data_IF_945555970953
#
_entry.id   IF_945555970953
#
_cell.length_a   1.000
_cell.length_b   1.000
_cell.length_c   1.000
_cell.angle_alpha   90.00
_cell.angle_beta   90.00
_cell.angle_gamma   90.00
#
_symmetry.space_group_name_H-M   'P 1'
#
loop_
_entity.id
_entity.type
_entity.pdbx_description
1 polymer ?
#
# COMPACT_ATOMS: atom_id res chain seq x y z
N UNK A 1 -11.41 27.23 2.60
CA UNK A 1 -10.22 26.59 1.73
C UNK A 1 -8.78 25.82 3.04
N UNK A 2 -8.59 26.87 4.65
CA UNK A 2 -7.90 26.65 4.96
C UNK A 2 -8.46 25.34 5.54
N UNK A 3 -9.93 24.94 5.82
CA UNK A 3 -10.02 24.02 6.70
C UNK A 3 -10.15 22.45 5.54
N UNK A 4 -10.37 22.49 4.37
CA UNK A 4 -9.45 21.61 3.46
C UNK A 4 -8.53 21.46 3.50
N UNK A 5 -7.45 22.32 3.36
CA UNK A 5 -6.07 21.98 3.55
C UNK A 5 -5.69 21.33 4.79
N UNK A 6 -5.98 21.68 5.86
CA UNK A 6 -5.60 20.90 7.23
C UNK A 6 -6.44 19.39 6.94
N UNK A 7 -7.30 19.26 6.29
CA UNK A 7 -8.21 17.98 6.72
C UNK A 7 -7.31 16.57 5.29
N UNK A 8 -7.22 17.41 4.73
CA UNK A 8 -5.51 17.27 3.57
C UNK A 8 -4.33 16.73 4.11
N UNK A 9 -3.82 17.76 5.58
CA UNK A 9 -2.46 17.18 5.76
C UNK A 9 -1.52 18.31 5.82
N UNK A 10 -2.02 19.32 5.17
CA UNK A 10 -1.14 20.58 4.76
C UNK A 10 -1.38 22.04 5.90
N UNK A 11 -0.54 21.33 6.89
CA UNK A 11 -0.78 22.19 7.86
C UNK A 11 0.75 23.10 8.54
N UNK A 12 1.61 22.50 7.64
CA UNK A 12 3.02 22.94 7.81
C UNK A 12 3.76 23.08 6.28
N UNK A 13 5.39 23.78 6.05
CA UNK A 13 5.68 23.38 5.11
C UNK A 13 6.48 22.16 5.01
N UNK A 14 6.74 21.51 6.37
CA UNK A 14 6.88 20.18 5.84
C UNK A 14 6.28 19.33 5.54
N UNK A 15 4.78 19.38 6.37
CA UNK A 15 4.01 18.25 6.13
C UNK A 15 3.43 18.31 4.56
N UNK A 16 3.65 19.66 3.98
CA UNK A 16 3.20 20.04 2.60
C UNK A 16 4.01 18.92 1.66
N UNK A 17 5.52 19.17 1.66
CA UNK A 17 6.10 18.11 1.15
C UNK A 17 6.01 16.53 1.35
N UNK A 18 6.13 16.27 2.67
CA UNK A 18 5.38 15.02 2.83
C UNK A 18 4.33 14.01 2.50
N UNK A 19 3.31 15.19 2.33
CA UNK A 19 1.89 14.52 1.82
C UNK A 19 2.01 14.53 0.25
N UNK A 20 2.73 15.51 -0.17
CA UNK A 20 2.98 15.62 -1.77
C UNK A 20 3.39 14.01 -2.51
N UNK A 21 4.20 13.69 -1.37
CA UNK A 21 5.18 12.36 -1.74
C UNK A 21 4.40 11.52 -1.89
N UNK A 22 3.26 10.96 -0.63
CA UNK A 22 2.49 10.26 -0.29
C UNK A 22 1.48 10.31 -1.38
N UNK A 23 0.88 12.03 -1.52
CA UNK A 23 -0.12 11.74 -2.92
C UNK A 23 0.24 11.31 -4.04
N UNK A 24 1.67 11.61 -4.30
CA UNK A 24 2.22 11.33 -6.07
C UNK A 24 2.29 9.51 -5.59
N UNK A 25 2.61 8.75 -4.86
CA UNK A 25 3.07 7.90 -4.30
C UNK A 25 2.05 6.82 -4.37
N UNK A 26 0.60 6.93 -3.98
CA UNK A 26 -0.86 6.82 -4.14
C UNK A 26 -1.44 7.00 -6.04
N UNK A 27 -0.86 7.83 -6.35
CA UNK A 27 -1.49 8.05 -7.61
C UNK A 27 -0.60 7.10 -8.67
N UNK A 28 0.65 6.58 -8.50
CA UNK A 28 1.59 5.82 -8.87
C UNK A 28 1.12 4.54 -9.50
N UNK A 29 0.62 4.10 -7.72
CA UNK A 29 -0.14 2.78 -7.25
C UNK A 29 -1.07 2.48 -8.35
N UNK A 30 -2.04 3.54 -8.16
CA UNK A 30 -3.36 3.60 -9.22
C UNK A 30 -3.26 3.67 -10.31
N UNK A 31 -2.31 4.33 -11.15
CA UNK A 31 -1.85 4.49 -12.32
C UNK A 31 -1.33 2.98 -12.76
N UNK A 32 -1.12 1.85 -12.01
CA UNK A 32 -0.29 1.18 -11.87
C UNK A 32 -1.18 -0.48 -12.23
N UNK A 33 -2.40 -0.03 -11.81
CA UNK A 33 -3.40 -1.07 -11.59
C UNK A 33 -4.18 -1.17 -13.28
N UNK A 34 -4.24 0.24 -13.59
CA UNK A 34 -4.65 0.47 -15.25
C UNK A 34 -4.02 0.37 -16.13
N UNK A 35 -2.97 0.73 -15.98
CA UNK A 35 -1.93 0.70 -17.43
C UNK A 35 -0.48 -0.37 -16.71
N UNK A 36 -0.57 -1.68 -18.11
CA UNK A 36 -0.23 -3.04 -18.22
C UNK A 36 1.41 -2.21 -18.41
N UNK A 37 1.73 -1.43 -19.45
CA UNK A 37 2.69 -0.80 -19.59
C UNK A 37 3.36 -0.09 -18.46
N UNK A 38 3.28 0.52 -17.45
CA UNK A 38 4.34 1.35 -16.80
C UNK A 38 3.71 0.14 -14.77
N UNK A 39 2.99 -0.66 -15.40
CA UNK A 39 2.63 -1.47 -14.02
C UNK A 39 3.54 -1.43 -13.22
N UNK A 40 4.90 -2.17 -13.30
CA UNK A 40 5.96 -2.46 -12.58
C UNK A 40 6.91 -1.73 -11.83
N UNK A 41 7.18 -0.69 -12.66
CA UNK A 41 7.42 0.68 -12.15
C UNK A 41 6.86 1.50 -11.02
N UNK A 42 5.64 1.64 -11.36
CA UNK A 42 4.80 2.39 -10.60
C UNK A 42 4.33 1.54 -9.20
N UNK A 43 4.11 0.63 -9.19
CA UNK A 43 4.23 -0.69 -8.42
C UNK A 43 5.45 -1.19 -7.34
N UNK A 44 6.64 -0.14 -7.86
CA UNK A 44 7.99 -0.01 -7.37
C UNK A 44 8.26 1.43 -6.21
N UNK A 45 8.05 2.42 -7.40
CA UNK A 45 8.12 3.97 -6.89
C UNK A 45 6.77 4.14 -6.13
N UNK A 46 5.32 3.47 -6.25
CA UNK A 46 4.45 4.17 -5.42
C UNK A 46 4.56 3.47 -4.35
N UNK A 47 4.39 2.16 -3.93
CA UNK A 47 5.06 1.95 -2.35
C UNK A 47 6.27 2.64 -1.38
N UNK A 48 7.42 3.14 -2.70
CA UNK A 48 8.32 3.21 -2.18
C UNK A 48 8.33 4.84 -1.17
N UNK A 49 7.43 5.41 -2.15
CA UNK A 49 7.61 7.24 -1.32
C UNK A 49 6.44 6.71 -0.58
N UNK A 50 5.75 6.13 -0.28
CA UNK A 50 5.14 5.26 0.97
C UNK A 50 5.65 5.04 2.01
N UNK A 51 6.85 4.20 1.90
CA UNK A 51 7.98 3.90 2.99
C UNK A 51 8.27 5.19 3.61
N UNK A 52 9.12 5.59 2.22
CA UNK A 52 9.86 6.92 3.07
C UNK A 52 9.30 8.16 3.72
N UNK A 53 7.56 8.21 3.25
CA UNK A 53 6.77 8.45 4.50
C UNK A 53 6.14 8.63 5.82
N UNK A 54 5.59 7.46 5.26
CA UNK A 54 6.01 6.93 6.74
C UNK A 54 6.71 6.44 8.13
N UNK A 55 8.13 6.11 7.09
CA UNK A 55 9.28 5.75 8.13
C UNK A 55 9.63 7.47 8.36
N UNK A 56 9.60 8.29 8.17
CA UNK A 56 10.92 9.28 8.20
C UNK A 56 9.98 10.77 8.87
N UNK A 57 8.36 10.64 8.17
CA UNK A 57 7.41 11.85 8.72
C UNK A 57 6.35 11.51 9.42
N UNK A 58 5.68 10.23 9.19
CA UNK A 58 4.63 9.51 10.00
C UNK A 58 5.33 8.67 11.75
N UNK A 59 6.57 8.54 11.64
CA UNK A 59 7.22 7.94 12.27
C UNK A 59 6.61 6.43 12.75
N UNK A 60 5.43 5.82 11.60
CA UNK A 60 4.82 5.02 11.79
C UNK A 60 5.41 3.27 11.49
N UNK A 61 5.84 2.78 12.61
CA UNK A 61 6.99 1.29 11.88
C UNK A 61 5.90 0.14 11.38
N UNK A 62 4.38 0.49 11.15
CA UNK A 62 3.34 -0.42 11.16
C UNK A 62 3.42 -0.05 9.05
N UNK A 63 3.08 0.87 9.39
CA UNK A 63 2.87 1.24 8.18
C UNK A 63 4.83 1.04 6.71
N UNK A 64 5.41 1.57 7.94
CA UNK A 64 6.51 1.58 6.46
C UNK A 64 7.18 -0.14 7.00
N UNK A 65 6.85 -0.98 7.59
CA UNK A 65 7.35 -1.87 7.23
C UNK A 65 6.24 -2.98 6.52
N UNK A 66 4.96 -2.27 6.46
CA UNK A 66 3.90 -3.25 5.23
C UNK A 66 3.89 -2.36 3.59
N UNK A 67 4.71 -1.33 3.73
CA UNK A 67 5.15 -0.32 2.65
C UNK A 67 6.69 -1.55 1.71
N UNK A 68 7.55 -1.92 3.00
CA UNK A 68 8.75 -2.77 2.72
C UNK A 68 8.33 -3.86 1.76
N UNK A 69 7.26 -4.68 2.31
CA UNK A 69 6.68 -5.51 1.73
C UNK A 69 6.38 -5.94 0.51
N UNK A 70 5.40 -4.88 0.35
CA UNK A 70 4.70 -4.06 -0.90
C UNK A 70 5.78 -3.98 -2.15
N UNK A 71 6.57 -2.92 -1.66
CA UNK A 71 7.99 -2.11 -2.85
C UNK A 71 8.68 -3.38 -3.07
N UNK A 72 8.82 -4.62 -2.10
CA UNK A 72 9.64 -5.69 -2.57
C UNK A 72 9.18 -6.49 -3.34
N UNK A 73 7.83 -7.43 -3.20
CA UNK A 73 6.94 -7.73 -4.25
C UNK A 73 6.96 -6.75 -5.26
N UNK A 74 6.90 -5.67 -5.27
CA UNK A 74 7.00 -4.93 -6.76
C UNK A 74 8.26 -5.09 -7.55
N UNK A 75 9.79 -4.92 -6.83
CA UNK A 75 10.44 -4.92 -7.63
C UNK A 75 10.94 -6.61 -7.76
N UNK A 76 10.39 -7.64 -6.85
CA UNK A 76 10.49 -9.04 -7.77
C UNK A 76 9.78 -9.02 -9.19
N UNK A 77 8.41 -8.26 -8.96
CA UNK A 77 7.75 -8.64 -10.16
C UNK A 77 8.15 -7.58 -11.49
N UNK A 78 9.04 -6.42 -10.95
CA UNK A 78 10.12 -5.51 -12.10
C UNK A 78 11.30 -6.60 -12.81
N UNK A 79 11.78 -7.40 -11.88
CA UNK A 79 13.01 -7.92 -12.46
C UNK A 79 12.27 -9.67 -12.76
N UNK A 80 10.73 -9.58 -13.22
CA UNK A 80 10.09 -10.79 -13.56
C UNK A 80 10.25 -12.69 -12.58
N UNK A 81 10.77 -11.45 -11.31
CA UNK A 81 11.29 -13.25 -10.90
C UNK A 81 9.57 -14.01 -10.14
N UNK A 82 8.78 -14.83 -10.91
CA UNK A 82 7.99 -14.63 -9.99
C UNK A 82 7.89 -16.15 -9.52
N UNK A 83 8.48 -17.19 -9.26
CA UNK A 83 8.67 -18.61 -8.56
C UNK A 83 8.62 -18.45 -7.54
N UNK A 84 9.94 -17.65 -6.75
CA UNK A 84 10.18 -16.94 -5.34
C UNK A 84 9.28 -16.16 -4.81
N UNK A 85 8.80 -15.51 -5.50
CA UNK A 85 8.43 -14.06 -5.44
C UNK A 85 7.51 -14.13 -4.05
N UNK A 86 6.39 -15.21 -4.25
CA UNK A 86 5.11 -15.59 -2.99
C UNK A 86 6.09 -15.69 -1.83
N UNK A 87 7.02 -16.52 -1.69
CA UNK A 87 7.58 -16.91 -0.44
C UNK A 87 8.77 -16.40 -0.49
N UNK A 88 9.18 -14.84 -0.60
CA UNK A 88 9.92 -13.65 -0.45
C UNK A 88 8.91 -12.87 0.28
N UNK A 89 7.63 -12.82 -0.24
CA UNK A 89 6.66 -11.66 0.22
C UNK A 89 6.01 -12.23 1.40
N UNK A 90 6.30 -13.44 1.73
CA UNK A 90 5.79 -13.87 2.99
C UNK A 90 6.41 -14.05 3.97
N UNK A 91 7.71 -14.29 3.39
CA UNK A 91 8.98 -14.80 4.55
C UNK A 91 8.86 -13.43 5.35
N UNK A 92 9.76 -12.24 4.32
CA UNK A 92 9.06 -10.85 4.96
C UNK A 92 8.24 -9.80 5.52
N UNK A 93 6.82 -10.53 5.11
CA UNK A 93 5.86 -10.35 5.82
C UNK A 93 5.98 -10.73 7.27
N UNK A 94 6.64 -11.88 7.49
CA UNK A 94 6.16 -12.64 8.76
C UNK A 94 7.38 -12.17 9.51
N UNK A 95 8.71 -11.85 9.30
CA UNK A 95 9.72 -11.28 9.95
C UNK A 95 9.35 -9.70 10.16
N UNK A 96 8.32 -9.05 9.32
CA UNK A 96 7.95 -7.59 10.15
C UNK A 96 6.64 -7.91 11.11
N UNK A 97 5.81 -8.56 10.41
CA UNK A 97 4.68 -8.76 11.54
C UNK A 97 5.32 -9.48 13.31
N UNK A 98 6.30 -10.37 12.96
CA UNK A 98 7.22 -10.46 14.50
C UNK A 98 7.88 -9.65 15.30
N UNK A 99 8.82 -8.87 14.07
CA UNK A 99 8.81 -7.09 15.06
C UNK A 99 8.39 -6.12 15.57
N UNK A 100 7.08 -6.00 14.51
CA UNK A 100 5.98 -5.53 15.13
C UNK A 100 5.48 -5.76 16.60
N UNK A 101 4.84 -7.02 16.10
CA UNK A 101 4.46 -7.94 17.66
C UNK A 101 5.73 -7.53 18.75
N UNK A 102 6.91 -8.02 18.76
CA UNK A 102 7.70 -7.99 19.54
C UNK A 102 7.83 -6.62 20.18
N UNK A 103 7.39 -5.42 19.42
CA UNK A 103 7.99 -3.68 20.09
C UNK A 103 6.33 -3.40 20.59
N UNK A 104 5.13 -4.58 20.25
CA UNK A 104 3.83 -3.84 20.89
C UNK A 104 2.97 -3.17 19.63
N UNK A 105 3.41 -2.40 18.40
CA UNK A 105 2.66 -1.68 17.70
C UNK A 105 1.68 -2.53 17.37
N UNK A 106 1.53 -3.82 17.08
CA UNK A 106 0.36 -4.20 16.82
C UNK A 106 -0.52 -4.71 18.33
N UNK A 107 -0.64 -3.51 19.08
CA UNK A 107 -2.11 -4.11 20.20
C UNK A 107 -3.14 -3.00 19.39
N UNK A 108 -4.46 -4.48 19.64
CA UNK A 108 -5.80 -4.19 18.94
C UNK A 108 -5.98 -4.59 17.99
N UNK A 109 -7.54 -4.22 17.44
CA UNK A 109 -8.18 -5.00 16.27
C UNK A 109 -7.45 -4.19 15.19
N UNK A 110 -7.37 -2.65 14.97
CA UNK A 110 -7.37 -1.84 13.64
C UNK A 110 -5.86 -2.22 13.02
N UNK A 111 -4.76 -2.08 13.67
CA UNK A 111 -3.63 -2.26 13.08
C UNK A 111 -3.99 -3.63 12.16
N UNK A 112 -4.31 -4.48 12.83
CA UNK A 112 -4.78 -5.87 11.91
C UNK A 112 -4.84 -6.23 10.88
N UNK A 113 -6.01 -5.04 10.97
CA UNK A 113 -7.15 -4.82 9.39
C UNK A 113 -5.88 -4.23 8.21
N UNK A 114 -5.14 -3.24 8.81
CA UNK A 114 -4.54 -2.52 8.03
C UNK A 114 -3.10 -3.04 7.60
N UNK A 115 -2.87 -3.95 8.54
CA UNK A 115 -1.36 -5.02 8.39
C UNK A 115 -1.79 -5.92 7.22
N UNK A 116 -3.02 -6.98 7.01
CA UNK A 116 -3.64 -7.98 6.39
C UNK A 116 -4.29 -6.48 4.99
N UNK A 117 -4.54 -5.75 5.35
CA UNK A 117 -4.78 -5.27 3.82
C UNK A 117 -3.96 -5.00 3.20
N UNK A 118 -2.76 -4.28 3.57
CA UNK A 118 -1.24 -3.86 2.81
C UNK A 118 -0.96 -5.54 2.74
N UNK A 119 -0.84 -6.64 3.11
CA UNK A 119 -0.29 -8.44 3.04
C UNK A 119 -0.87 -8.75 1.98
N UNK A 120 -2.05 -8.20 1.82
CA UNK A 120 -2.94 -8.66 0.59
C UNK A 120 -2.99 -8.14 -0.79
N UNK A 121 -2.82 -6.75 -0.31
CA UNK A 121 -1.95 -6.02 -1.73
C UNK A 121 -0.72 -6.35 -2.29
N UNK A 122 0.13 -6.73 -1.27
CA UNK A 122 1.47 -7.34 -1.49
C UNK A 122 1.65 -8.99 -2.28
N UNK A 123 0.48 -9.53 -1.59
CA UNK A 123 0.88 -10.72 -1.98
C UNK A 123 0.19 -10.90 -3.70
N UNK A 124 -1.29 -10.19 -3.92
CA UNK A 124 -1.63 -9.94 -4.96
C UNK A 124 -1.09 -9.74 -6.61
N UNK A 125 -0.11 -8.96 -5.84
CA UNK A 125 1.37 -8.34 -6.57
C UNK A 125 1.93 -9.06 -7.30
N UNK A 126 2.58 -10.29 -6.26
CA UNK A 126 2.94 -11.47 -6.97
C UNK A 126 2.60 -12.32 -7.68
N UNK A 127 1.16 -12.30 -8.14
CA UNK A 127 0.25 -13.33 -9.04
C UNK A 127 0.05 -12.41 -10.54
N UNK A 128 0.06 -11.04 -10.24
CA UNK A 128 -0.20 -10.50 -11.76
C UNK A 128 0.55 -11.00 -12.63
N UNK A 129 0.06 -11.70 -13.92
CA UNK A 129 -1.37 -10.00 -14.39
C UNK A 129 -2.58 -10.89 -14.17
N UNK A 130 -2.19 -12.41 -13.30
CA UNK A 130 -3.67 -13.34 -13.65
C UNK A 130 -4.62 -12.60 -12.65
N UNK A 131 -6.00 -13.22 -12.85
CA UNK A 131 -6.91 -12.46 -12.76
C UNK A 131 -6.64 -12.86 -10.99
N UNK A 132 -6.86 -13.30 -9.89
CA UNK A 132 -6.22 -14.03 -8.81
C UNK A 132 -5.68 -12.69 -8.38
N UNK A 133 -4.30 -12.74 -8.59
CA UNK A 133 -3.71 -11.23 -8.32
C UNK A 133 -4.64 -9.64 -7.77
N UNK A 134 -5.42 -9.78 -9.22
CA UNK A 134 -6.13 -8.24 -9.00
C UNK A 134 -7.36 -8.77 -7.73
N UNK A 135 -8.05 -9.78 -7.32
CA UNK A 135 -9.14 -9.97 -6.73
C UNK A 135 -8.21 -9.60 -5.12
N UNK A 136 -7.26 -10.78 -4.98
CA UNK A 136 -6.46 -10.09 -3.66
C UNK A 136 -5.90 -8.97 -2.98
N UNK A 137 -5.29 -8.23 -4.41
CA UNK A 137 -5.55 -6.75 -4.07
C UNK A 137 -6.67 -5.64 -4.28
N UNK A 138 -7.99 -6.29 -4.70
CA UNK A 138 -9.15 -5.50 -4.20
C UNK A 138 -9.19 -5.84 -3.16
N UNK A 139 -9.07 -7.13 -2.66
CA UNK A 139 -9.39 -7.33 -0.89
C UNK A 139 -9.03 -6.51 -0.14
N UNK A 140 -7.06 -6.54 -0.09
CA UNK A 140 -6.41 -5.80 -0.14
C UNK A 140 -6.77 -4.41 0.28
N UNK A 141 -6.97 -3.80 -0.67
CA UNK A 141 -7.37 -2.37 -0.89
C UNK A 141 -8.47 -2.09 -0.22
N UNK A 142 -9.64 -3.02 -0.01
CA UNK A 142 -10.96 -3.11 0.75
C UNK A 142 -10.48 -2.92 2.28
N UNK A 143 -9.78 -3.87 2.65
CA UNK A 143 -9.67 -3.57 4.12
C UNK A 143 -8.74 -2.11 4.47
N UNK A 144 -7.70 -1.80 3.67
CA UNK A 144 -7.26 -0.59 4.02
C UNK A 144 -8.27 0.88 3.80
N UNK A 145 -9.34 0.82 2.91
CA UNK A 145 -10.50 1.72 2.94
C UNK A 145 -11.23 1.84 4.30
N UNK A 146 -11.50 0.71 5.13
CA UNK A 146 -11.82 0.48 6.59
C UNK A 146 -10.76 0.66 7.60
N UNK A 147 -10.00 0.60 7.39
CA UNK A 147 -8.87 0.89 8.48
C UNK A 147 -8.75 1.99 8.22
N UNK A 148 -8.78 3.25 7.15
CA UNK A 148 -8.63 4.37 6.75
C UNK A 148 -9.79 4.85 7.53
N UNK A 149 -10.75 4.75 6.97
CA UNK A 149 -12.34 5.23 7.23
C UNK A 149 -12.10 5.40 9.32
N UNK A 150 -11.71 3.98 9.54
CA UNK A 150 -11.78 4.18 11.68
C UNK A 150 -10.86 4.85 11.90
N UNK A 151 -9.65 5.09 11.58
CA UNK A 151 -8.76 6.19 11.80
C UNK A 151 -8.95 7.92 11.43
N UNK A 152 -9.85 7.98 10.55
CA UNK A 152 -10.28 9.08 9.89
C UNK A 152 -9.05 9.80 8.78
N UNK A 153 -7.94 8.71 8.05
CA UNK A 153 -7.27 9.58 7.11
C UNK A 153 -7.62 9.18 5.63
N UNK A 154 -8.28 10.55 5.59
CA UNK A 154 -8.76 10.65 4.47
C UNK A 154 -8.02 10.66 3.00
N UNK A 155 -6.99 10.75 3.00
CA UNK A 155 -5.93 10.47 1.71
C UNK A 155 -6.04 9.07 1.76
N UNK A 156 -5.76 7.83 2.52
CA UNK A 156 -5.67 6.88 2.51
C UNK A 156 -6.91 6.04 1.96
N UNK A 157 -8.05 6.79 2.59
CA UNK A 157 -9.50 6.15 1.95
C UNK A 157 -9.93 6.11 0.97
N UNK A 158 -9.37 7.34 0.06
CA UNK A 158 -10.11 7.99 -1.06
C UNK A 158 -9.43 7.00 -2.16
N UNK A 159 -8.01 7.12 -1.72
CA UNK A 159 -7.03 6.76 -2.98
C UNK A 159 -7.17 4.95 -3.03
N UNK A 160 -7.27 4.18 -1.84
CA UNK A 160 -7.62 3.06 -1.27
C UNK A 160 -8.58 2.42 -2.31
N UNK A 161 -10.00 3.09 -2.10
CA UNK A 161 -11.45 3.62 -2.83
C UNK A 161 -11.09 3.25 -4.52
N UNK A 162 -10.68 3.59 -4.63
CA UNK A 162 -10.05 3.92 -5.99
C UNK A 162 -9.59 2.82 -6.69
N UNK A 163 -8.44 2.34 -5.51
CA UNK A 163 -7.30 1.33 -6.18
C UNK A 163 -8.74 -0.22 -5.67
N UNK A 164 -9.16 0.02 -5.06
CA UNK A 164 -10.13 -1.28 -4.91
C UNK A 164 -11.28 -1.32 -6.26
N UNK A 165 -11.59 -0.25 -6.85
CA UNK A 165 -12.56 -0.42 -8.11
C UNK A 165 -12.02 -0.54 -8.92
N UNK A 166 -10.20 -0.10 -9.01
CA UNK A 166 -9.84 -0.50 -10.60
C UNK A 166 -9.80 -2.03 -10.74
N UNK A 167 -8.86 -2.53 -9.12
CA UNK A 167 -8.78 -4.02 -9.29
C UNK A 167 -9.58 -4.58 -9.75
N UNK A 168 -11.15 -4.33 -8.93
CA UNK A 168 -12.40 -5.33 -9.55
C UNK A 168 -12.62 -4.82 -11.00
N UNK A 169 -12.20 -3.88 -11.74
CA UNK A 169 -12.78 -3.72 -12.97
C UNK A 169 -11.52 -4.30 -13.96
N UNK A 170 -10.41 -4.51 -13.46
CA UNK A 170 -8.81 -5.22 -14.28
C UNK A 170 -9.40 -6.52 -13.77
N UNK A 171 -10.13 -7.13 -12.92
CA UNK A 171 -10.22 -8.63 -12.53
C UNK A 171 -11.05 -9.18 -13.57
N UNK A 172 -12.18 -7.77 -13.89
CA UNK A 172 -13.66 -8.84 -14.57
C UNK A 172 -13.44 -8.74 -16.02
N UNK A 173 -12.10 -8.02 -16.61
CA UNK A 173 -11.64 -7.85 -18.42
C UNK A 173 -10.68 -9.61 -18.13
N UNK A 174 -10.50 -9.75 -16.97
CA UNK A 174 -9.64 -11.39 -17.44
C UNK A 174 -10.04 -12.53 -16.54
#
# INVERSE_FOLDING_TARGET
MEQIFNLLGFTNIASILWNLLAYAGMILITVAVVSAKWRNQFFVWGPLALLLYAWFYLHNPILAGLQLVVTTSGVLNLRDIKKPAPFVVITLAVMVFAALLATGQISGLWPWIGAFGLLGIALGLTQLPHKRGFGIMASGGLLIVIYALALQIWVFFVLNAIFFVANLLEMRKK
#
